data_IF_947358518975
#
_entry.id   IF_947358518975
#
_cell.length_a   1.000
_cell.length_b   1.000
_cell.length_c   1.000
_cell.angle_alpha   90.00
_cell.angle_beta   90.00
_cell.angle_gamma   90.00
#
_symmetry.space_group_name_H-M   'P 1'
#
loop_
_entity.id
_entity.type
_entity.pdbx_description
1 polymer ?
#
# COMPACT_ATOMS: atom_id res chain seq x y z
N UNK A 1 -5.95 17.06 -1.74
CA UNK A 1 -4.50 15.78 -1.60
C UNK A 1 -5.50 14.21 -2.09
N UNK A 2 -4.46 13.76 -2.40
CA UNK A 2 -4.40 12.46 -2.77
C UNK A 2 -3.97 11.14 -1.85
N UNK A 3 -4.78 10.08 -1.61
CA UNK A 3 -4.05 9.02 -1.08
C UNK A 3 -4.23 7.83 -1.76
N UNK A 4 -3.17 7.27 -1.76
CA UNK A 4 -2.70 5.67 -2.11
C UNK A 4 -2.57 4.62 -0.73
N UNK A 5 -3.51 3.67 -0.84
CA UNK A 5 -3.25 3.02 0.13
C UNK A 5 -2.83 1.26 -0.73
N UNK A 6 -1.91 0.81 0.01
CA UNK A 6 -1.89 -0.56 -0.40
C UNK A 6 -1.34 -1.41 0.76
N UNK A 7 -1.15 -3.15 0.76
CA UNK A 7 -0.92 -3.79 1.83
C UNK A 7 0.44 -4.97 1.01
N UNK A 8 0.15 -6.12 1.51
CA UNK A 8 0.60 -6.96 0.50
C UNK A 8 0.01 -7.13 -0.34
N UNK A 9 -1.44 -7.98 -0.43
CA UNK A 9 -2.12 -8.40 -1.97
C UNK A 9 -3.53 -7.29 -2.20
N UNK A 10 -3.04 -6.36 -1.00
CA UNK A 10 -4.59 -5.17 -1.87
C UNK A 10 -5.82 -5.11 -0.56
N UNK A 11 -6.13 -6.50 0.07
CA UNK A 11 -7.23 -6.57 0.72
C UNK A 11 -7.44 -5.31 2.03
N UNK A 12 -6.87 -5.39 2.77
CA UNK A 12 -6.62 -4.63 3.94
C UNK A 12 -6.38 -3.18 3.58
N UNK A 13 -5.95 -2.73 2.41
CA UNK A 13 -5.74 -1.34 1.71
C UNK A 13 -7.50 -1.43 1.06
N UNK A 14 -7.52 -1.82 0.54
CA UNK A 14 -9.49 -1.98 0.03
C UNK A 14 -10.15 -1.61 1.26
N UNK A 15 -10.05 -2.27 2.55
CA UNK A 15 -10.90 -1.61 3.50
C UNK A 15 -10.58 -0.58 3.93
N UNK A 16 -9.59 -0.23 4.43
CA UNK A 16 -8.94 0.88 4.97
C UNK A 16 -9.72 1.99 3.34
N UNK A 17 -9.76 2.06 2.32
CA UNK A 17 -9.97 2.89 1.63
C UNK A 17 -11.56 2.94 1.47
N UNK A 18 -12.14 1.98 2.05
CA UNK A 18 -14.05 2.10 2.12
C UNK A 18 -14.09 3.22 3.51
N UNK A 19 -13.42 2.52 4.48
CA UNK A 19 -13.42 3.56 5.84
C UNK A 19 -12.80 4.99 5.58
N UNK A 20 -11.76 6.03 4.80
CA UNK A 20 -11.86 7.11 4.32
C UNK A 20 -12.86 7.38 3.40
N UNK A 21 -13.44 7.00 2.68
CA UNK A 21 -14.37 7.35 1.60
C UNK A 21 -15.63 7.36 2.81
N UNK A 22 -15.60 7.06 3.86
CA UNK A 22 -16.94 7.03 4.51
C UNK A 22 -16.70 8.39 5.10
N UNK A 23 -15.57 8.46 5.58
CA UNK A 23 -15.03 9.83 6.14
C UNK A 23 -14.96 10.93 5.27
N UNK A 24 -15.54 11.33 4.02
CA UNK A 24 -15.57 11.97 2.82
C UNK A 24 -14.41 12.68 2.73
N UNK A 25 -12.98 11.44 2.51
CA UNK A 25 -12.12 11.60 1.64
C UNK A 25 -12.50 11.31 0.11
N UNK A 26 -12.36 12.43 -0.52
CA UNK A 26 -12.77 12.00 -2.11
C UNK A 26 -11.77 11.52 -2.82
N UNK A 27 -10.64 11.38 -2.67
CA UNK A 27 -9.68 10.74 -3.36
C UNK A 27 -8.71 9.92 -2.81
N UNK A 28 -9.06 8.16 -2.65
CA UNK A 28 -8.58 7.44 -2.39
C UNK A 28 -8.85 6.54 -3.51
N UNK A 29 -7.28 5.93 -3.51
CA UNK A 29 -7.15 4.96 -4.32
C UNK A 29 -6.03 3.61 -3.54
N UNK A 30 -6.56 2.09 -3.97
CA UNK A 30 -5.81 0.80 -3.18
C UNK A 30 -4.72 1.02 -4.69
N UNK A 31 -3.85 -0.10 -4.18
CA UNK A 31 -2.58 -0.83 -5.63
C UNK A 31 -3.39 -2.07 -5.81
N UNK A 32 -4.01 -2.34 -6.63
CA UNK A 32 -4.38 -3.54 -7.17
C UNK A 32 -3.44 -4.51 -7.12
N UNK A 33 -3.44 -5.82 -6.47
CA UNK A 33 -1.86 -6.87 -6.51
C UNK A 33 -1.22 -6.51 -4.75
N UNK A 34 -1.32 -4.94 -4.69
CA UNK A 34 -0.47 -4.68 -3.34
C UNK A 34 0.96 -4.90 -3.87
N UNK A 35 1.82 -4.84 -2.55
CA UNK A 35 2.99 -4.86 -2.85
C UNK A 35 3.97 -6.13 -3.77
N UNK A 36 2.82 -7.07 -3.77
CA UNK A 36 2.87 -8.21 -4.88
C UNK A 36 3.12 -7.92 -5.97
N UNK A 37 2.37 -7.36 -6.49
CA UNK A 37 2.51 -6.60 -7.74
C UNK A 37 3.19 -5.66 -8.11
N UNK A 38 3.76 -4.62 -7.06
CA UNK A 38 4.70 -3.46 -6.92
C UNK A 38 5.83 -4.65 -7.30
N UNK A 39 6.46 -5.30 -6.36
CA UNK A 39 7.25 -6.16 -7.10
C UNK A 39 7.41 -6.69 -8.01
N UNK A 40 6.59 -7.19 -8.49
CA UNK A 40 6.22 -8.47 -9.85
C UNK A 40 6.82 -7.26 -10.92
N UNK A 41 6.25 -5.91 -11.43
CA UNK A 41 6.19 -5.31 -12.14
C UNK A 41 7.44 -4.23 -11.79
N UNK A 42 8.77 -4.92 -10.92
CA UNK A 42 10.35 -4.42 -11.05
C UNK A 42 10.29 -3.11 -10.84
N UNK A 43 9.88 -2.54 -9.77
CA UNK A 43 9.50 -1.11 -8.91
C UNK A 43 10.96 -1.03 -7.73
N UNK A 44 10.93 0.44 -7.96
CA UNK A 44 12.18 -0.07 -6.63
C UNK A 44 11.21 -0.28 -4.75
N UNK A 45 12.29 -0.65 -4.32
CA UNK A 45 11.96 -0.86 -2.66
C UNK A 45 13.01 -0.38 -1.94
N UNK A 46 12.27 0.38 -0.95
CA UNK A 46 12.72 0.38 0.01
C UNK A 46 13.40 -0.60 1.02
N UNK A 47 14.59 -1.20 1.25
CA UNK A 47 14.72 -2.35 2.30
C UNK A 47 15.45 -1.00 3.59
N UNK A 48 15.06 -1.31 4.75
CA UNK A 48 15.54 -0.85 6.36
C UNK A 48 16.78 -1.73 6.07
N UNK A 49 17.84 -1.27 6.67
CA UNK A 49 19.28 -1.43 7.07
C UNK A 49 18.74 -2.48 8.29
N UNK A 50 19.38 -3.74 8.40
CA UNK A 50 18.44 -4.35 9.71
C UNK A 50 20.06 -4.54 10.63
N UNK A 51 19.80 -4.03 12.05
CA UNK A 51 21.34 -4.27 12.25
C UNK A 51 21.62 -5.63 12.75
N UNK A 52 22.80 -6.04 12.22
CA UNK A 52 23.61 -7.58 12.45
C UNK A 52 23.75 -7.84 13.51
N UNK A 53 23.21 -8.80 14.17
CA UNK A 53 23.41 -8.97 15.69
C UNK A 53 24.56 -10.67 14.98
N UNK A 54 25.96 -10.57 15.20
CA UNK A 54 26.76 -11.30 15.43
C UNK A 54 26.63 -11.86 17.26
#
# INVERSE_FOLDING_TARGET
>A
MKIVLYCKTSGRAALSAKALKEMGYMNVQSIEGGFDAWLEAGKEVAQPDLPKFE
#
